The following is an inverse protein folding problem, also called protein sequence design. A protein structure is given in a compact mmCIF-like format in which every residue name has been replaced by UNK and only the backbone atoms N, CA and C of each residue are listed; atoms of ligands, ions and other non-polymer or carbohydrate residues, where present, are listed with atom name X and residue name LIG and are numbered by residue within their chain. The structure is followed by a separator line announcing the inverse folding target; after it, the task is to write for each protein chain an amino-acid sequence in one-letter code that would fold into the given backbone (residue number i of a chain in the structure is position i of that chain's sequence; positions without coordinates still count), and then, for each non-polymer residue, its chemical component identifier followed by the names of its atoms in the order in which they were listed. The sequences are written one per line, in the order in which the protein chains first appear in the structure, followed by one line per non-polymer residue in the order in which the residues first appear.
data_IF_925203640936
#
_entry.id   IF_925203640936
#
_cell.length_a   1.000
_cell.length_b   1.000
_cell.length_c   1.000
_cell.angle_alpha   90.00
_cell.angle_beta   90.00
_cell.angle_gamma   90.00
#
_symmetry.space_group_name_H-M   'P 1'
#
loop_
_entity.id
_entity.type
_entity.pdbx_description
1 polymer ?
#
# COMPACT_ATOMS: atom_id res chain seq x y z
N UNK A 1 -14.37 41.96 -7.10
CA UNK A 1 -12.88 41.14 -6.76
C UNK A 1 -12.81 40.21 -6.33
N UNK A 2 -11.88 39.54 -7.50
CA UNK A 2 -11.79 38.07 -8.04
C UNK A 2 -10.23 37.74 -7.31
N UNK A 3 -10.57 37.60 -6.30
CA UNK A 3 -9.63 37.06 -5.09
C UNK A 3 -8.82 35.90 -6.15
N UNK A 4 -7.94 35.83 -6.94
CA UNK A 4 -6.88 35.06 -7.22
C UNK A 4 -6.44 34.01 -6.09
N UNK A 5 -6.77 32.99 -6.15
CA UNK A 5 -5.94 31.83 -5.43
C UNK A 5 -4.69 31.37 -5.92
N UNK A 6 -3.66 32.34 -5.85
CA UNK A 6 -2.55 31.81 -6.21
C UNK A 6 -2.00 30.41 -5.27
N UNK A 7 -2.23 29.56 -5.43
CA UNK A 7 -2.13 27.98 -4.71
C UNK A 7 -0.64 27.84 -5.72
N UNK A 8 0.82 27.90 -5.07
CA UNK A 8 2.02 27.36 -5.41
C UNK A 8 2.30 25.95 -4.79
N UNK A 9 1.83 24.73 -5.70
CA UNK A 9 2.03 23.73 -4.97
C UNK A 9 3.24 23.14 -5.27
N UNK A 10 4.82 22.63 -4.59
CA UNK A 10 5.57 22.58 -4.37
C UNK A 10 5.52 20.56 -4.41
N UNK A 11 5.59 20.22 -5.93
CA UNK A 11 6.02 18.75 -6.53
C UNK A 11 6.59 17.72 -5.59
N UNK A 12 7.49 18.26 -4.80
CA UNK A 12 8.49 17.61 -3.86
C UNK A 12 7.37 17.33 -2.31
N UNK A 13 6.55 18.16 -1.74
CA UNK A 13 5.43 17.75 -1.09
C UNK A 13 4.70 16.55 -1.22
N UNK A 14 4.45 16.11 -2.40
CA UNK A 14 3.67 14.88 -2.68
C UNK A 14 4.79 13.61 -2.47
N UNK A 15 6.08 13.98 -3.02
CA UNK A 15 6.85 13.01 -2.70
C UNK A 15 7.29 12.32 -1.77
N UNK A 16 7.07 13.30 -0.12
CA UNK A 16 7.37 13.14 0.56
C UNK A 16 6.35 12.87 1.72
N UNK A 17 5.06 13.34 1.05
CA UNK A 17 3.85 12.36 1.43
C UNK A 17 3.77 10.91 1.19
N UNK A 18 4.17 10.50 -0.21
CA UNK A 18 4.21 9.39 -0.34
C UNK A 18 5.27 8.49 0.34
N UNK A 19 6.32 8.63 0.51
CA UNK A 19 7.55 8.21 1.34
C UNK A 19 7.07 8.01 2.47
N UNK A 20 6.30 8.84 3.38
CA UNK A 20 5.49 8.61 4.47
C UNK A 20 4.56 7.97 4.67
N UNK A 21 3.98 7.52 3.72
CA UNK A 21 2.51 6.45 3.08
C UNK A 21 3.27 5.41 2.89
N UNK A 22 4.44 5.23 2.20
CA UNK A 22 4.98 4.23 1.80
C UNK A 22 5.41 2.53 2.80
N UNK A 23 5.79 3.07 3.99
CA UNK A 23 6.33 2.24 5.16
C UNK A 23 5.15 1.68 5.86
N UNK A 24 3.64 2.61 5.45
CA UNK A 24 2.21 2.12 6.50
C UNK A 24 2.04 0.49 5.51
N UNK A 25 1.71 1.12 4.01
CA UNK A 25 1.34 0.08 2.90
C UNK A 25 2.46 -0.73 2.80
N UNK A 26 3.52 -0.84 2.97
CA UNK A 26 4.33 -1.90 2.87
C UNK A 26 4.20 -3.15 3.80
N UNK A 27 3.78 -2.50 5.00
CA UNK A 27 3.77 -3.39 5.88
C UNK A 27 2.39 -4.25 5.99
N UNK A 28 1.55 -3.53 5.26
CA UNK A 28 0.13 -3.84 5.47
C UNK A 28 0.39 -5.09 4.25
N UNK A 29 1.12 -4.96 3.43
CA UNK A 29 1.10 -5.87 1.70
C UNK A 29 2.09 -7.15 2.75
N UNK A 30 2.70 -6.76 3.41
CA UNK A 30 3.58 -8.10 3.97
C UNK A 30 2.53 -8.85 5.14
N UNK A 31 1.92 -7.98 6.29
CA UNK A 31 0.97 -9.03 6.92
C UNK A 31 0.46 -9.57 6.18
N UNK A 32 -0.39 -9.14 5.10
CA UNK A 32 -1.65 -10.01 4.06
C UNK A 32 -0.88 -11.04 3.56
N UNK A 33 0.81 -11.34 2.82
CA UNK A 33 1.06 -12.05 2.74
C UNK A 33 1.23 -13.29 3.18
N UNK A 34 1.78 -12.29 4.99
CA UNK A 34 1.90 -13.90 6.01
C UNK A 34 0.45 -14.26 6.52
N UNK A 35 -0.15 -13.64 6.51
CA UNK A 35 -1.77 -14.36 6.73
C UNK A 35 -1.93 -15.47 5.56
N UNK A 36 -2.10 -14.77 4.13
CA UNK A 36 -2.12 -15.56 3.44
C UNK A 36 -2.02 -16.76 3.10
N UNK A 37 -0.04 -17.11 3.58
CA UNK A 37 0.80 -18.12 3.63
C UNK A 37 0.30 -18.63 4.86
N UNK A 38 0.13 -18.23 6.02
CA UNK A 38 -0.93 -18.82 6.58
C UNK A 38 -2.04 -19.94 6.75
N UNK A 39 -2.77 -19.51 5.58
CA UNK A 39 -3.89 -19.88 5.30
C UNK A 39 -3.95 -21.24 4.37
N UNK A 40 -2.61 -20.73 3.39
CA UNK A 40 -2.40 -21.78 2.27
C UNK A 40 -1.45 -23.05 3.16
N UNK A 41 -0.85 -22.56 4.75
CA UNK A 41 -0.39 -23.85 5.36
C UNK A 41 -1.51 -24.56 6.12
N UNK A 42 -2.48 -24.00 6.45
CA UNK A 42 -3.27 -24.37 7.40
C UNK A 42 -4.14 -25.45 5.97
N UNK A 43 -4.34 -25.10 5.15
CA UNK A 43 -5.41 -25.41 3.78
C UNK A 43 -4.39 -26.97 3.78
N UNK A 44 -3.35 -26.81 3.03
CA UNK A 44 -2.31 -28.10 3.46
C UNK A 44 -2.56 -28.83 4.41
N UNK A 45 -3.18 -28.82 5.39
CA UNK A 45 -3.23 -29.74 6.84
C UNK A 45 -1.95 -30.20 7.15
N UNK A 46 -1.10 -28.96 7.93
CA UNK A 46 -0.17 -29.13 8.32
C UNK A 46 -0.62 -29.30 10.01
N UNK A 47 -1.05 -30.67 10.12
CA UNK A 47 -1.84 -30.45 11.59
C UNK A 47 -0.63 -31.62 12.29
N UNK A 48 0.43 -31.79 11.74
CA UNK A 48 0.91 -33.08 12.23
C UNK A 48 2.51 -32.45 12.14
N UNK A 49 2.67 -32.54 14.33
CA UNK A 49 3.89 -32.28 14.31
C UNK A 49 5.33 -32.75 14.06
N UNK A 50 5.27 -33.28 12.65
CA UNK A 50 6.27 -34.33 11.78
C UNK A 50 6.11 -33.20 10.66
N UNK A 51 5.57 -32.86 10.23
CA UNK A 51 5.25 -31.98 8.85
C UNK A 51 5.37 -30.68 9.20
N UNK A 52 5.49 -30.14 10.68
CA UNK A 52 5.47 -28.45 11.15
C UNK A 52 7.27 -28.57 11.15
N UNK A 53 8.04 -29.82 11.88
CA UNK A 53 9.29 -30.25 11.54
C UNK A 53 10.09 -30.03 10.91
N UNK A 54 9.30 -30.21 9.64
CA UNK A 54 9.89 -30.45 8.39
C UNK A 54 10.51 -29.26 7.74
N UNK A 55 9.33 -28.23 8.26
CA UNK A 55 9.45 -26.64 7.53
C UNK A 55 10.30 -26.02 7.94
N UNK A 56 11.00 -25.00 7.14
CA UNK A 56 11.82 -24.43 7.96
C UNK A 56 11.56 -23.07 8.82
N UNK A 57 12.79 -23.09 10.03
CA UNK A 57 12.18 -22.19 11.57
C UNK A 57 11.36 -21.01 10.93
N UNK A 58 11.65 -20.36 10.11
CA UNK A 58 10.64 -19.27 9.65
C UNK A 58 9.15 -19.58 9.42
N UNK A 59 9.15 -20.69 8.78
CA UNK A 59 7.40 -20.97 8.75
C UNK A 59 6.82 -21.28 10.08
N UNK A 60 7.65 -22.16 10.97
CA UNK A 60 7.07 -22.17 12.58
C UNK A 60 6.91 -21.10 13.33
N UNK A 61 8.14 -20.40 13.07
CA UNK A 61 8.06 -18.89 14.13
C UNK A 61 6.69 -18.52 13.46
N UNK A 62 6.38 -18.40 11.93
CA UNK A 62 5.14 -17.90 12.05
C UNK A 62 4.15 -18.58 12.29
N UNK A 63 3.65 -19.77 12.24
CA UNK A 63 2.62 -20.37 12.81
C UNK A 63 2.11 -19.81 14.25
N UNK A 64 3.36 -20.03 15.04
CA UNK A 64 3.45 -19.49 16.66
C UNK A 64 2.78 -17.87 16.57
N UNK A 65 3.23 -17.13 15.85
CA UNK A 65 2.80 -15.75 15.92
C UNK A 65 1.32 -15.55 14.89
N UNK A 66 0.64 -16.98 14.17
CA UNK A 66 -0.63 -16.72 13.85
C UNK A 66 -1.59 -16.38 14.24
N UNK A 67 -1.95 -16.75 15.93
CA UNK A 67 -2.83 -16.25 16.66
C UNK A 67 -2.77 -14.20 16.62
N UNK A 68 -1.48 -13.79 16.81
CA UNK A 68 -1.11 -12.43 16.96
C UNK A 68 -0.93 -11.62 15.38
N UNK A 69 -0.82 -12.56 14.49
CA UNK A 69 -0.91 -11.52 13.40
C UNK A 69 -2.28 -11.84 13.01
N UNK A 70 -3.01 -12.58 13.21
CA UNK A 70 -4.64 -12.80 12.59
C UNK A 70 -5.10 -11.42 13.45
N UNK A 71 -4.92 -11.33 14.54
CA UNK A 71 -5.32 -10.44 15.73
C UNK A 71 -5.54 -8.87 15.23
N UNK A 72 -4.03 -8.69 14.41
CA UNK A 72 -3.43 -7.48 14.11
C UNK A 72 -3.94 -7.41 12.86
N UNK A 73 -4.09 -8.51 12.00
CA UNK A 73 -4.78 -8.29 10.52
C UNK A 73 -6.42 -7.63 10.49
N UNK A 74 -6.66 -8.54 11.66
CA UNK A 74 -8.40 -8.11 11.88
C UNK A 74 -8.86 -6.48 12.23
N UNK A 75 -7.88 -5.77 12.93
CA UNK A 75 -7.81 -4.37 13.51
C UNK A 75 -7.02 -3.91 12.23
N UNK A 76 -6.66 -4.28 11.42
CA UNK A 76 -6.04 -3.16 9.93
C UNK A 76 -6.82 -2.47 8.73
N UNK A 77 -8.33 -3.64 9.16
CA UNK A 77 -9.00 -3.28 7.62
C UNK A 77 -9.69 -1.55 7.90
N UNK A 78 -9.86 -1.14 8.57
CA UNK A 78 -10.65 0.34 9.13
C UNK A 78 -9.02 1.20 8.81
N UNK A 79 -7.88 0.88 9.46
CA UNK A 79 -6.60 1.66 9.14
C UNK A 79 -6.15 1.55 6.99
N UNK A 80 -6.35 0.86 6.86
CA UNK A 80 -5.73 0.67 5.37
C UNK A 80 -7.05 1.63 4.68
N UNK A 81 -8.65 1.35 4.85
CA UNK A 81 -9.22 2.42 3.75
C UNK A 81 -9.47 3.39 4.10
N UNK A 82 -8.49 3.70 5.29
CA UNK A 82 -8.26 5.50 5.41
C UNK A 82 -7.05 5.65 4.79
N UNK A 83 -6.27 4.71 4.80
CA UNK A 83 -5.15 5.48 4.15
C UNK A 83 -5.23 5.38 2.75
N UNK A 84 -6.27 4.58 2.18
CA UNK A 84 -6.38 4.36 0.46
C UNK A 84 -7.27 5.90 -0.31
N UNK A 85 -7.96 5.92 1.25
CA UNK A 85 -8.88 7.35 0.99
C UNK A 85 -8.27 8.73 1.11
N UNK A 86 -6.91 8.91 2.10
CA UNK A 86 -6.13 9.37 2.22
C UNK A 86 -5.30 9.87 1.04
N UNK A 87 -4.88 8.79 0.28
CA UNK A 87 -4.00 8.68 -1.28
C UNK A 87 -4.80 8.99 -2.15
N UNK A 88 -6.05 8.31 -2.50
CA UNK A 88 -7.33 9.07 -3.58
C UNK A 88 -7.63 10.25 -3.71
N UNK A 89 -7.94 11.04 -2.14
CA UNK A 89 -7.90 12.31 -1.91
C UNK A 89 -6.87 13.07 -2.45
N UNK A 90 -5.26 12.66 -1.81
CA UNK A 90 -3.80 13.63 -2.33
C UNK A 90 -4.00 13.86 -4.02
N UNK A 91 -4.53 12.87 -4.67
CA UNK A 91 -4.26 12.52 -5.91
C UNK A 91 -5.11 13.52 -6.75
N UNK A 92 -6.40 13.16 -6.04
CA UNK A 92 -7.59 14.22 -6.93
C UNK A 92 -7.26 15.58 -6.36
N UNK A 93 -6.87 16.20 -5.27
CA UNK A 93 -6.51 17.23 -4.73
C UNK A 93 -5.20 18.00 -5.59
N UNK A 94 -4.25 16.99 -6.18
CA UNK A 94 -2.96 17.81 -6.87
C UNK A 94 -3.42 17.74 -8.17
N UNK A 95 -4.32 16.98 -8.78
CA UNK A 95 -4.55 17.39 -9.96
C UNK A 95 -5.72 18.24 -10.21
N UNK A 96 -6.71 18.48 -9.16
CA UNK A 96 -7.58 19.61 -9.32
C UNK A 96 -7.01 21.15 -9.04
N UNK A 97 -5.60 21.13 -8.68
CA UNK A 97 -4.81 21.84 -8.49
C UNK A 97 -3.81 22.34 -9.91
N UNK A 98 -3.99 21.34 -10.40
CA UNK A 98 -3.54 21.57 -11.88
C UNK A 98 -4.31 21.72 -12.97
N UNK A 99 -5.68 22.00 -12.41
CA UNK A 99 -6.58 22.00 -13.22
C UNK A 99 -7.56 21.40 -14.04
N UNK A 100 -6.87 19.99 -13.66
CA UNK A 100 -7.15 18.35 -14.36
C UNK A 100 -7.89 17.49 -13.69
N UNK A 101 -8.98 16.94 -14.42
CA UNK A 101 -10.04 16.07 -13.50
C UNK A 101 -9.54 14.64 -13.39
N UNK A 102 -9.06 14.01 -12.77
CA UNK A 102 -8.80 12.68 -12.77
C UNK A 102 -9.37 11.91 -11.57
N UNK A 103 -10.61 11.43 -11.24
CA UNK A 103 -11.90 10.75 -10.68
C UNK A 103 -11.68 9.65 -11.54
N UNK A 104 -11.82 9.17 -13.08
CA UNK A 104 -11.73 8.38 -13.56
C UNK A 104 -10.56 6.97 -13.65
N UNK A 105 -9.68 8.13 -13.27
CA UNK A 105 -8.18 7.36 -12.58
C UNK A 105 -8.08 7.02 -11.44
N UNK A 106 -8.98 6.97 -10.42
CA UNK A 106 -9.27 6.38 -9.03
C UNK A 106 -9.33 4.75 -9.26
N UNK A 107 -10.18 4.34 -9.95
CA UNK A 107 -10.10 3.11 -9.75
C UNK A 107 -8.73 2.22 -10.33
N UNK A 108 -8.05 2.92 -11.54
CA UNK A 108 -6.79 2.08 -11.80
C UNK A 108 -5.93 2.68 -10.64
N UNK A 109 -5.66 3.68 -9.53
CA UNK A 109 -4.95 3.96 -8.78
C UNK A 109 -5.38 2.85 -7.57
N UNK A 110 -6.53 2.48 -7.23
CA UNK A 110 -6.94 1.32 -6.24
C UNK A 110 -6.21 0.16 -6.47
N UNK A 111 -6.42 -0.16 -7.96
CA UNK A 111 -5.48 -1.26 -8.24
C UNK A 111 -3.96 -1.45 -7.76
N UNK A 112 -3.58 0.10 -8.15
CA UNK A 112 -2.00 -0.36 -7.74
C UNK A 112 -1.94 -0.57 -6.47
N UNK A 113 -3.22 0.30 -5.34
CA UNK A 113 -2.63 0.25 -3.73
C UNK A 113 -2.73 -1.46 -3.62
N UNK A 114 -3.88 -2.19 -3.89
CA UNK A 114 -4.28 -3.25 -3.59
C UNK A 114 -2.87 -4.31 -4.05
N UNK A 115 -2.31 -3.89 -5.23
CA UNK A 115 -1.02 -4.74 -5.76
C UNK A 115 0.29 -3.81 -5.04
N UNK A 116 0.32 -3.38 -4.03
CA UNK A 116 0.82 -2.03 -3.62
C UNK A 116 2.24 -2.42 -4.05
N UNK A 117 3.11 -1.45 -4.92
CA UNK A 117 4.30 -1.34 -5.66
C UNK A 117 4.87 0.59 -5.53
N UNK A 118 5.71 0.75 -4.75
CA UNK A 118 6.02 2.10 -4.40
C UNK A 118 6.29 2.67 -5.91
N UNK A 119 7.23 1.86 -6.98
CA UNK A 119 7.32 2.72 -8.13
C UNK A 119 6.18 2.65 -9.00
N UNK A 120 5.17 2.08 -9.03
CA UNK A 120 3.89 2.06 -9.98
C UNK A 120 3.05 3.48 -9.65
N UNK A 121 3.06 3.45 -7.47
CA UNK A 121 2.59 4.35 -7.38
C UNK A 121 2.95 5.83 -7.64
N UNK A 122 4.67 5.94 -7.37
CA UNK A 122 5.30 7.34 -7.44
C UNK A 122 5.17 7.52 -9.53
N UNK A 123 5.02 6.60 -10.47
CA UNK A 123 4.84 6.87 -11.39
C UNK A 123 3.34 6.78 -12.08
N UNK A 124 2.57 6.86 -11.30
CA UNK A 124 0.94 7.13 -11.43
C UNK A 124 0.57 8.41 -11.18
N UNK A 125 1.53 8.82 -10.02
CA UNK A 125 1.65 10.48 -9.52
C UNK A 125 2.07 11.11 -10.14
N UNK A 126 2.85 10.90 -10.36
CA UNK A 126 4.24 11.82 -10.83
C UNK A 126 4.98 10.79 -12.49
N UNK A 127 4.23 10.47 -13.74
CA UNK A 127 4.61 10.24 -15.14
C UNK A 127 6.46 10.43 -15.60
N UNK A 128 6.47 12.06 -14.93
CA UNK A 128 7.57 12.82 -15.50
C UNK A 128 8.82 12.19 -15.14
N UNK A 129 8.89 11.14 -13.56
CA UNK A 129 9.84 10.78 -13.01
C UNK A 129 10.67 9.82 -13.74
N UNK A 130 9.96 9.56 -15.14
CA UNK A 130 11.28 7.92 -15.46
C UNK A 130 11.89 8.70 -16.61
N UNK A 131 11.94 9.78 -16.78
CA UNK A 131 13.29 10.39 -17.57
C UNK A 131 14.61 10.80 -16.84
N UNK A 132 14.68 10.87 -15.62
CA UNK A 132 15.34 11.15 -14.87
C UNK A 132 16.80 9.83 -14.58
N UNK A 133 16.10 9.23 -14.87
CA UNK A 133 17.27 7.55 -14.02
C UNK A 133 17.99 6.69 -15.24
N UNK A 134 17.61 8.14 -16.71
CA UNK A 134 18.74 7.49 -17.81
C UNK A 134 19.24 8.54 -18.41
N UNK A 135 20.32 9.36 -17.90
CA UNK A 135 21.44 10.19 -17.76
C UNK A 135 22.93 9.55 -16.86
#
# INVERSE_FOLDING_TARGET
MYFVFCLVINDDSINHILKLIDPKLQSHAKLSKEISLLDALHELGVNDTETIKALSTEYQNLLEKDKELRAEFSNQPAYLDRLYGITTDLYIDYYKFKGTSVKSKIPKLLTILDNYNYKNLLLFFRPEFETSDSI
#
